data_IF_539495554413
#
_entry.id   IF_539495554413
#
_cell.length_a   1.000
_cell.length_b   1.000
_cell.length_c   1.000
_cell.angle_alpha   90.00
_cell.angle_beta   90.00
_cell.angle_gamma   90.00
#
_symmetry.space_group_name_H-M   'P 1'
#
loop_
_entity.id
_entity.type
_entity.pdbx_description
1 polymer ?
#
# COMPACT_ATOMS: atom_id res chain seq x y z
N UNK A 1 -2.58 1.35 -61.38
CA UNK A 1 -2.97 1.21 -60.35
C UNK A 1 -2.20 -0.10 -59.49
N UNK A 2 -1.45 -0.11 -59.10
CA UNK A 2 -0.42 -1.00 -58.79
C UNK A 2 -0.66 -2.37 -57.99
N UNK A 3 -0.81 -3.72 -58.39
CA UNK A 3 -2.19 -4.97 -57.85
C UNK A 3 -1.06 -4.85 -56.39
N UNK A 4 0.29 -5.27 -56.54
CA UNK A 4 0.93 -5.33 -55.24
C UNK A 4 0.78 -4.26 -54.33
N UNK A 5 0.13 -3.11 -53.88
CA UNK A 5 -0.15 -2.26 -53.01
C UNK A 5 -1.59 -2.49 -52.55
N UNK A 6 -2.50 -3.30 -53.71
CA UNK A 6 -3.96 -3.68 -52.96
C UNK A 6 -3.94 -4.68 -52.55
N UNK A 7 -2.71 -6.01 -52.84
CA UNK A 7 -2.70 -7.27 -51.81
C UNK A 7 -2.21 -6.69 -50.56
N UNK A 8 -0.68 -6.16 -50.50
CA UNK A 8 -0.72 -5.47 -49.15
C UNK A 8 -1.52 -4.83 -48.58
N UNK A 9 -2.44 -4.09 -49.14
CA UNK A 9 -3.34 -3.25 -48.41
C UNK A 9 -3.92 -4.71 -47.63
N UNK A 10 -4.91 -5.54 -48.58
CA UNK A 10 -5.90 -6.65 -48.27
C UNK A 10 -4.98 -7.15 -47.30
N UNK A 11 -3.82 -7.65 -46.90
CA UNK A 11 -3.04 -8.59 -46.09
C UNK A 11 -3.26 -7.27 -44.78
N UNK A 12 -2.82 -6.66 -44.73
CA UNK A 12 -3.22 -5.29 -43.71
C UNK A 12 -4.13 -5.74 -42.84
N UNK A 13 -5.33 -5.15 -43.89
CA UNK A 13 -6.55 -5.56 -43.16
C UNK A 13 -7.14 -6.97 -42.89
N UNK A 14 -6.68 -7.85 -43.50
CA UNK A 14 -7.03 -9.51 -43.26
C UNK A 14 -6.10 -9.46 -41.23
N UNK A 15 -4.75 -8.91 -41.56
CA UNK A 15 -3.90 -9.15 -39.98
C UNK A 15 -4.72 -7.98 -39.06
N UNK A 16 -5.07 -7.34 -39.42
CA UNK A 16 -6.25 -6.07 -38.55
C UNK A 16 -7.26 -7.01 -37.71
N UNK A 17 -8.21 -7.46 -38.88
CA UNK A 17 -9.29 -7.88 -38.37
C UNK A 17 -9.15 -9.29 -37.47
N UNK A 18 -7.96 -10.10 -38.19
CA UNK A 18 -7.69 -11.57 -37.25
C UNK A 18 -7.30 -10.63 -35.27
N UNK A 19 -6.60 -10.07 -35.64
CA UNK A 19 -5.53 -9.36 -34.35
C UNK A 19 -7.37 -8.73 -33.65
N UNK A 20 -7.88 -8.06 -34.19
CA UNK A 20 -9.17 -7.57 -33.31
C UNK A 20 -10.15 -8.69 -33.56
N UNK A 21 -10.40 -10.10 -33.62
CA UNK A 21 -11.03 -10.66 -33.41
C UNK A 21 -10.49 -11.67 -32.09
N UNK A 22 -9.12 -11.74 -32.23
CA UNK A 22 -8.25 -12.51 -31.36
C UNK A 22 -8.53 -11.36 -29.86
N UNK A 23 -8.31 -10.53 -30.07
CA UNK A 23 -8.68 -9.42 -29.22
C UNK A 23 -9.88 -9.51 -28.22
N UNK A 24 -10.89 -9.50 -29.22
CA UNK A 24 -12.64 -9.63 -29.03
C UNK A 24 -12.58 -11.08 -27.99
N UNK A 25 -11.98 -11.89 -27.95
CA UNK A 25 -12.36 -13.78 -27.48
C UNK A 25 -11.58 -13.29 -26.69
N UNK A 26 -10.63 -13.05 -26.26
CA UNK A 26 -9.81 -12.80 -24.81
C UNK A 26 -10.55 -12.01 -24.18
N UNK A 27 -10.72 -11.04 -24.56
CA UNK A 27 -11.71 -10.28 -23.68
C UNK A 27 -13.03 -10.84 -23.18
N UNK A 28 -14.05 -11.04 -24.12
CA UNK A 28 -15.10 -11.87 -23.44
C UNK A 28 -14.83 -13.01 -22.65
N UNK A 29 -13.65 -13.88 -22.99
CA UNK A 29 -13.27 -14.86 -22.34
C UNK A 29 -12.83 -14.38 -20.35
N UNK A 30 -12.43 -13.11 -20.45
CA UNK A 30 -12.03 -12.45 -19.11
C UNK A 30 -13.13 -11.94 -18.41
N UNK A 31 -14.11 -11.40 -19.02
CA UNK A 31 -15.19 -11.00 -18.64
C UNK A 31 -16.36 -11.85 -18.17
N UNK A 32 -16.27 -13.60 -18.90
CA UNK A 32 -16.94 -14.48 -18.80
C UNK A 32 -16.55 -15.29 -17.17
N UNK A 33 -14.87 -14.79 -17.11
CA UNK A 33 -14.37 -15.41 -15.93
C UNK A 33 -14.58 -14.44 -14.71
N UNK A 34 -14.90 -13.04 -14.88
CA UNK A 34 -14.84 -11.91 -13.84
C UNK A 34 -16.24 -12.36 -13.34
N UNK A 35 -17.57 -12.30 -14.34
CA UNK A 35 -18.64 -12.93 -13.57
C UNK A 35 -19.09 -13.83 -13.16
N UNK A 36 -18.13 -15.57 -13.74
CA UNK A 36 -18.31 -16.59 -13.08
C UNK A 36 -17.51 -16.56 -11.87
N UNK A 37 -16.60 -16.03 -11.68
CA UNK A 37 -15.76 -15.63 -9.73
C UNK A 37 -16.60 -14.74 -9.11
N UNK A 38 -17.33 -13.70 -9.62
CA UNK A 38 -18.43 -12.75 -8.84
C UNK A 38 -19.64 -13.23 -8.55
N UNK A 39 -20.17 -14.17 -9.17
CA UNK A 39 -21.26 -14.76 -8.95
C UNK A 39 -20.79 -16.62 -7.88
N UNK A 40 -19.84 -16.70 -8.10
CA UNK A 40 -19.71 -17.61 -6.88
C UNK A 40 -19.39 -17.00 -5.60
N UNK A 41 -18.73 -15.86 -5.94
CA UNK A 41 -17.65 -14.99 -4.38
C UNK A 41 -19.12 -14.29 -4.04
N UNK A 42 -20.67 -14.40 -4.52
CA UNK A 42 -21.54 -13.56 -3.93
C UNK A 42 -22.86 -14.93 -3.26
N UNK A 43 -22.25 -16.08 -3.32
CA UNK A 43 -22.70 -17.61 -2.86
C UNK A 43 -22.17 -18.00 -1.94
N UNK A 44 -20.90 -17.49 -1.69
CA UNK A 44 -20.03 -17.67 -0.26
C UNK A 44 -20.78 -17.23 1.42
N UNK A 45 -20.93 -18.61 2.10
CA UNK A 45 -21.76 -18.08 3.31
C UNK A 45 -20.58 -17.28 4.16
N UNK A 46 -21.21 -16.59 5.22
CA UNK A 46 -20.04 -16.14 6.28
C UNK A 46 -19.04 -17.12 6.83
N UNK A 47 -18.05 -16.81 6.85
CA UNK A 47 -16.94 -17.24 7.70
C UNK A 47 -16.63 -16.50 8.82
N UNK A 48 -15.20 -17.18 10.01
CA UNK A 48 -14.93 -16.79 10.65
C UNK A 48 -13.95 -15.68 9.91
N UNK A 49 -13.36 -14.62 10.95
CA UNK A 49 -12.68 -13.57 10.95
C UNK A 49 -11.28 -13.77 11.48
N UNK A 50 -11.58 -14.71 12.38
CA UNK A 50 -10.39 -14.84 13.32
C UNK A 50 -9.42 -15.21 13.32
N UNK A 51 -8.71 -15.70 11.22
CA UNK A 51 -7.28 -15.59 10.65
C UNK A 51 -7.40 -14.72 10.48
N UNK A 52 -7.61 -13.57 10.51
CA UNK A 52 -6.97 -12.03 10.33
C UNK A 52 -6.14 -11.75 10.40
N UNK A 53 -5.38 -11.41 9.63
CA UNK A 53 -3.86 -10.54 10.72
C UNK A 53 -4.34 -9.26 11.15
N UNK A 54 -4.86 -8.92 12.75
CA UNK A 54 -4.84 -8.04 13.42
C UNK A 54 -3.59 -7.27 13.70
N UNK A 55 -3.65 -5.88 13.43
CA UNK A 55 -2.77 -5.02 14.02
C UNK A 55 -2.89 -4.48 15.27
N UNK A 56 -2.04 -4.65 16.25
CA UNK A 56 -2.02 -3.78 17.32
C UNK A 56 -0.88 -2.52 17.75
N UNK A 57 -1.62 -1.94 17.93
CA UNK A 57 -0.52 -0.68 17.94
C UNK A 57 0.25 -0.68 19.60
N UNK A 58 1.49 -0.59 19.17
CA UNK A 58 2.59 -0.90 20.62
C UNK A 58 2.19 0.38 21.18
N UNK A 59 2.34 0.32 22.71
CA UNK A 59 2.23 0.88 23.90
C UNK A 59 3.38 2.06 23.80
N UNK A 60 4.49 1.90 23.76
CA UNK A 60 5.62 2.99 22.94
C UNK A 60 4.83 4.07 22.18
N UNK A 61 4.01 3.91 21.31
CA UNK A 61 3.82 4.77 20.14
C UNK A 61 2.26 5.75 21.10
N UNK A 62 1.13 4.69 21.93
CA UNK A 62 0.16 5.14 21.96
C UNK A 62 0.66 5.69 23.66
N UNK A 63 1.37 5.66 24.25
CA UNK A 63 2.03 6.38 25.37
C UNK A 63 3.62 7.05 25.46
N UNK A 64 3.81 7.68 23.81
CA UNK A 64 5.26 8.54 23.94
C UNK A 64 5.15 9.80 24.53
N UNK A 65 6.06 10.44 25.40
CA UNK A 65 6.06 11.68 25.98
C UNK A 65 7.52 12.50 24.55
N UNK A 66 7.07 12.87 24.13
CA UNK A 66 7.84 13.90 23.22
C UNK A 66 8.14 15.26 23.85
N UNK A 67 9.05 15.58 23.96
CA UNK A 67 9.45 17.36 24.66
C UNK A 67 8.63 18.29 24.30
N UNK A 68 8.22 18.53 22.89
CA UNK A 68 7.37 19.40 22.61
C UNK A 68 6.11 18.51 22.85
N UNK A 69 5.24 18.96 23.43
CA UNK A 69 3.76 18.29 23.08
C UNK A 69 2.63 19.43 22.76
N UNK A 70 2.35 19.75 21.90
CA UNK A 70 1.53 20.55 20.95
C UNK A 70 -0.02 19.48 21.13
N UNK A 71 -0.57 20.90 20.51
CA UNK A 71 -2.30 20.07 20.79
C UNK A 71 -2.56 19.32 19.67
N UNK A 72 -1.77 19.71 18.50
CA UNK A 72 -1.60 18.69 17.60
C UNK A 72 -0.93 16.90 17.87
N UNK A 73 -0.25 16.90 18.43
CA UNK A 73 0.45 15.98 19.15
C UNK A 73 -0.48 14.98 19.85
N UNK A 74 -1.35 15.55 20.79
CA UNK A 74 -1.73 15.14 21.78
C UNK A 74 -3.28 14.30 21.17
N UNK A 75 -3.93 15.36 20.26
CA UNK A 75 -5.44 15.04 19.26
C UNK A 75 -4.52 13.58 18.88
N UNK A 76 -3.40 13.41 18.12
CA UNK A 76 -3.52 12.14 17.23
C UNK A 76 -2.58 11.39 17.92
N UNK A 77 -2.22 11.59 19.24
CA UNK A 77 -1.92 10.21 20.33
C UNK A 77 -3.41 9.88 20.93
N UNK A 78 -4.35 10.44 20.86
CA UNK A 78 -5.80 10.24 21.65
C UNK A 78 -6.50 9.69 20.46
N UNK A 79 -6.77 9.78 19.04
CA UNK A 79 -6.91 9.23 18.15
C UNK A 79 -6.66 7.99 18.24
N UNK A 80 -5.21 7.61 17.88
CA UNK A 80 -4.52 6.15 17.97
C UNK A 80 -4.95 5.72 19.44
N UNK A 81 -5.40 6.02 20.65
CA UNK A 81 -5.57 5.02 21.45
C UNK A 81 -6.92 5.12 21.64
N UNK A 82 -7.62 5.84 20.91
CA UNK A 82 -9.41 5.44 20.27
C UNK A 82 -8.97 4.05 19.26
N UNK A 83 -8.33 4.12 18.53
CA UNK A 83 -8.13 3.25 17.64
C UNK A 83 -8.07 2.22 18.36
N UNK A 84 -7.00 1.83 18.51
CA UNK A 84 -5.93 1.01 19.45
C UNK A 84 -7.48 0.08 20.02
N UNK A 85 -8.88 0.25 20.51
CA UNK A 85 -9.52 -0.40 20.90
C UNK A 85 -10.32 -0.88 19.76
N UNK A 86 -10.22 -0.65 18.64
CA UNK A 86 -10.96 -1.09 17.43
C UNK A 86 -10.18 -2.26 17.02
N UNK A 87 -10.95 -3.20 15.97
CA UNK A 87 -10.14 -4.06 15.06
C UNK A 87 -9.47 -3.23 13.63
N UNK A 88 -8.42 -4.05 13.73
CA UNK A 88 -7.88 -2.94 12.54
C UNK A 88 -6.92 -4.23 11.88
N UNK A 89 -7.74 -3.99 10.19
CA UNK A 89 -6.68 -4.98 9.59
C UNK A 89 -6.61 -4.29 8.05
N UNK A 90 -5.03 -4.43 7.92
CA UNK A 90 -4.51 -4.18 6.19
C UNK A 90 -5.01 -4.85 5.43
N UNK A 91 -6.69 -4.65 4.38
CA UNK A 91 -6.83 -5.44 3.41
C UNK A 91 -6.44 -4.80 2.17
N UNK A 92 -5.23 -4.00 2.16
CA UNK A 92 -5.22 -3.32 1.00
C UNK A 92 -4.71 -3.90 -0.31
N UNK A 93 -5.47 -3.76 -1.27
CA UNK A 93 -4.57 -4.25 -2.93
C UNK A 93 -5.74 -5.62 -2.86
N UNK A 94 -6.20 -6.20 -1.67
CA UNK A 94 -7.46 -7.79 -1.94
C UNK A 94 -8.68 -6.98 -2.27
N UNK A 95 -9.01 -7.63 -3.28
CA UNK A 95 -10.19 -7.14 -4.29
C UNK A 95 -11.77 -7.42 -3.14
N UNK A 96 -12.48 -7.06 -3.62
CA UNK A 96 -13.84 -7.37 -3.07
C UNK A 96 -14.25 -9.11 -2.92
N UNK A 97 -14.36 -9.16 -4.46
CA UNK A 97 -14.54 -10.10 -5.17
C UNK A 97 -13.95 -11.29 -3.80
N UNK A 98 -12.53 -11.26 -3.90
CA UNK A 98 -11.41 -12.04 -3.19
C UNK A 98 -11.79 -12.06 -1.66
N UNK A 99 -12.18 -10.64 -1.30
CA UNK A 99 -12.71 -10.78 0.12
C UNK A 99 -14.08 -11.70 0.38
N UNK A 100 -15.20 -11.49 -0.65
CA UNK A 100 -16.32 -12.03 -0.80
C UNK A 100 -15.96 -13.72 -0.82
N UNK A 101 -15.06 -13.94 -1.31
CA UNK A 101 -14.39 -15.65 -1.50
C UNK A 101 -13.90 -16.02 -0.04
N UNK A 102 -13.10 -15.39 0.04
CA UNK A 102 -12.63 -15.86 1.52
C UNK A 102 -13.02 -15.74 2.49
N UNK A 103 -14.10 -14.96 2.95
CA UNK A 103 -14.58 -14.31 4.20
C UNK A 103 -16.55 -14.53 4.05
N UNK A 104 -16.93 -15.00 3.24
CA UNK A 104 -18.29 -14.84 2.74
C UNK A 104 -19.04 -13.54 2.42
N UNK A 105 -19.73 -12.96 1.61
CA UNK A 105 -20.64 -11.81 1.55
C UNK A 105 -21.07 -11.10 2.69
N UNK A 106 -21.59 -11.60 3.42
CA UNK A 106 -21.90 -11.09 4.67
C UNK A 106 -21.13 -10.25 5.40
N UNK A 107 -19.91 -10.84 5.50
CA UNK A 107 -18.80 -10.10 6.09
C UNK A 107 -18.46 -8.63 5.57
N UNK A 108 -18.76 -8.69 4.43
CA UNK A 108 -17.45 -7.35 3.37
C UNK A 108 -18.11 -5.89 4.13
N UNK A 109 -19.26 -5.49 5.07
CA UNK A 109 -19.21 -4.42 5.60
C UNK A 109 -18.39 -4.40 6.93
N UNK A 110 -18.23 -5.63 7.68
CA UNK A 110 -17.13 -5.38 8.60
C UNK A 110 -15.65 -5.38 8.25
N UNK A 111 -15.53 -6.19 7.22
CA UNK A 111 -13.98 -6.19 6.36
C UNK A 111 -13.66 -4.71 6.13
N UNK A 112 -14.50 -4.13 5.28
CA UNK A 112 -14.69 -2.22 5.08
C UNK A 112 -14.37 -2.07 6.13
N UNK A 113 -15.11 -1.97 7.21
CA UNK A 113 -15.04 -0.58 8.51
C UNK A 113 -13.24 -1.47 9.09
N UNK A 114 -13.12 -2.69 9.11
CA UNK A 114 -11.63 -2.61 9.36
C UNK A 114 -10.59 -2.16 9.15
N UNK A 115 -10.77 -2.50 7.38
CA UNK A 115 -9.96 -1.07 6.47
C UNK A 115 -9.85 -0.16 6.60
N UNK A 116 -11.05 0.56 6.59
CA UNK A 116 -11.31 1.97 7.23
C UNK A 116 -10.13 2.58 8.31
N UNK A 117 -10.38 1.67 9.85
CA UNK A 117 -9.64 1.61 10.80
C UNK A 117 -8.16 1.65 10.57
N UNK A 118 -7.90 0.70 9.46
CA UNK A 118 -6.01 0.72 9.18
C UNK A 118 -5.99 2.05 8.21
N UNK A 119 -6.64 2.25 7.50
CA UNK A 119 -6.53 3.92 6.36
C UNK A 119 -6.37 4.93 7.66
N UNK A 120 -7.32 5.04 8.72
CA UNK A 120 -7.32 6.02 9.72
C UNK A 120 -5.44 6.01 10.49
N UNK A 121 -5.45 4.82 11.10
CA UNK A 121 -4.22 4.47 11.39
C UNK A 121 -3.16 5.32 10.59
N UNK A 122 -2.44 4.38 10.31
CA UNK A 122 -1.62 4.53 9.29
C UNK A 122 -1.65 6.43 8.57
N UNK A 123 -2.75 7.12 8.46
CA UNK A 123 -2.89 8.36 7.93
C UNK A 123 -2.25 9.08 9.38
N UNK A 124 -3.04 9.12 10.79
CA UNK A 124 -2.27 9.45 11.88
C UNK A 124 -1.24 9.25 12.21
N UNK A 125 -0.64 8.14 11.84
CA UNK A 125 0.91 7.96 12.30
C UNK A 125 1.48 8.38 11.09
N UNK A 126 0.94 8.93 9.75
CA UNK A 126 2.48 9.64 9.02
C UNK A 126 1.98 11.31 9.11
N UNK A 127 0.47 11.99 10.08
CA UNK A 127 0.64 12.93 10.61
C UNK A 127 1.90 13.40 11.84
N UNK A 128 1.47 12.22 12.76
CA UNK A 128 2.29 12.54 13.77
C UNK A 128 3.74 12.36 13.64
N UNK A 129 3.99 11.46 12.87
CA UNK A 129 5.48 11.42 12.47
C UNK A 129 6.34 12.69 11.68
N UNK A 130 5.27 12.91 10.93
CA UNK A 130 5.75 14.68 10.49
C UNK A 130 5.96 15.93 11.45
N UNK A 131 4.58 15.56 12.38
CA UNK A 131 4.66 16.61 13.83
C UNK A 131 6.00 16.69 14.43
N UNK A 132 6.32 15.21 14.89
CA UNK A 132 7.45 14.91 15.57
C UNK A 132 8.57 15.40 14.79
N UNK A 133 8.96 14.88 13.28
CA UNK A 133 9.94 15.73 13.16
C UNK A 133 10.35 17.55 13.21
N UNK A 134 9.24 17.89 12.76
CA UNK A 134 8.76 19.08 12.57
C UNK A 134 9.09 19.79 13.77
N UNK A 135 9.26 19.20 15.22
CA UNK A 135 9.35 19.79 16.40
C UNK A 135 10.79 19.25 16.81
N UNK A 136 11.99 18.71 15.92
CA UNK A 136 13.17 17.71 16.02
C UNK A 136 12.90 16.77 17.06
N UNK A 137 11.79 15.90 16.79
CA UNK A 137 11.80 14.42 17.26
C UNK A 137 12.04 13.48 16.92
N UNK A 138 12.61 13.40 16.04
CA UNK A 138 13.25 12.66 15.04
C UNK A 138 13.64 11.15 15.48
N UNK A 139 13.87 10.75 16.64
CA UNK A 139 13.51 9.88 17.13
C UNK A 139 12.41 8.82 17.29
N UNK A 140 11.29 9.49 17.52
CA UNK A 140 10.30 8.98 18.06
C UNK A 140 9.45 8.77 17.00
N UNK A 141 9.73 10.29 16.28
CA UNK A 141 8.76 9.68 14.60
C UNK A 141 9.70 8.56 14.05
N UNK A 142 11.11 8.40 13.88
CA UNK A 142 11.49 6.91 14.11
C UNK A 142 10.56 5.88 13.88
N UNK A 143 10.19 5.86 15.25
CA UNK A 143 9.86 4.72 15.62
C UNK A 143 8.34 4.55 15.41
N UNK A 144 7.66 5.49 15.14
CA UNK A 144 6.10 5.80 14.79
C UNK A 144 6.34 5.36 13.03
N UNK A 145 7.13 5.72 12.51
CA UNK A 145 7.05 5.05 10.64
C UNK A 145 7.62 4.00 10.67
N UNK A 146 8.89 2.99 11.54
CA UNK A 146 8.51 1.87 11.37
C UNK A 146 8.15 0.96 11.87
N UNK A 147 7.01 1.61 12.39
CA UNK A 147 5.90 0.79 13.03
C UNK A 147 4.43 0.55 11.82
N UNK A 148 4.49 1.75 11.19
CA UNK A 148 3.59 1.83 9.63
C UNK A 148 4.26 1.03 9.04
N UNK A 149 5.48 0.78 8.54
CA UNK A 149 6.04 0.49 7.42
C UNK A 149 5.69 -1.13 7.90
N UNK A 150 6.11 -1.28 8.93
CA UNK A 150 5.60 -3.32 9.72
C UNK A 150 4.67 -3.31 8.95
N UNK A 151 3.93 -2.49 9.16
CA UNK A 151 1.91 -3.33 9.22
C UNK A 151 1.38 -3.38 7.58
N UNK A 152 2.71 -3.02 6.90
CA UNK A 152 2.62 -2.35 5.58
C UNK A 152 1.88 -1.73 4.86
N UNK A 153 2.19 -0.21 4.64
CA UNK A 153 1.48 0.72 4.65
C UNK A 153 1.83 0.81 3.11
N UNK A 154 1.08 1.78 2.33
CA UNK A 154 1.03 1.93 1.04
C UNK A 154 1.76 3.80 1.09
N UNK A 155 1.19 3.98 2.48
CA UNK A 155 1.71 5.58 2.07
C UNK A 155 3.01 6.14 1.65
N UNK A 156 3.28 6.64 0.67
CA UNK A 156 5.04 6.68 0.19
C UNK A 156 5.48 7.89 0.80
N UNK A 157 4.71 8.94 1.70
CA UNK A 157 5.40 9.45 2.52
C UNK A 157 6.48 8.94 3.67
N UNK A 158 5.22 7.88 3.92
CA UNK A 158 5.98 7.40 5.49
C UNK A 158 7.43 6.92 4.88
N UNK A 159 7.62 5.89 3.57
CA UNK A 159 8.82 5.61 3.21
C UNK A 159 10.04 6.78 2.87
N UNK A 160 9.15 7.52 2.31
CA UNK A 160 10.51 9.10 2.01
C UNK A 160 11.22 9.74 3.34
N UNK A 161 10.13 9.97 4.19
CA UNK A 161 10.59 10.75 5.48
C UNK A 161 11.27 9.54 6.33
N UNK A 162 10.92 8.28 6.49
CA UNK A 162 11.79 7.24 7.21
C UNK A 162 13.32 7.65 6.37
N UNK A 163 13.12 7.03 5.11
CA UNK A 163 14.48 7.28 4.50
C UNK A 163 15.37 8.09 4.84
N UNK A 164 14.91 9.86 4.86
CA UNK A 164 15.35 10.87 4.75
C UNK A 164 16.52 11.05 6.21
N UNK A 165 15.37 10.62 7.34
CA UNK A 165 15.86 10.46 8.59
C UNK A 165 17.17 9.50 8.69
N UNK A 166 16.99 8.09 7.89
CA UNK A 166 18.30 7.39 7.95
C UNK A 166 19.47 7.64 6.76
N UNK A 167 18.74 8.48 5.87
CA UNK A 167 20.22 9.07 5.32
C UNK A 167 20.60 10.35 5.74
N UNK A 168 20.54 10.74 6.64
CA UNK A 168 20.74 12.12 7.83
C UNK A 168 21.77 11.50 8.62
N UNK A 169 21.27 10.13 8.84
CA UNK A 169 21.81 9.65 9.62
C UNK A 169 23.38 8.40 9.45
N UNK A 170 23.34 8.52 7.91
CA UNK A 170 24.32 7.32 7.17
C UNK A 170 23.81 6.23 7.53
N UNK A 171 22.31 5.72 7.71
CA UNK A 171 22.21 4.38 7.74
C UNK A 171 21.74 3.86 7.01
N UNK A 172 22.76 3.35 5.68
CA UNK A 172 22.55 2.71 4.22
C UNK A 172 21.94 1.55 4.56
N UNK A 173 22.12 0.98 5.16
CA UNK A 173 21.44 -0.92 5.58
C UNK A 173 20.43 -0.40 5.20
N UNK A 174 19.31 0.40 6.80
CA UNK A 174 18.38 0.33 6.52
C UNK A 174 17.46 1.25 5.68
N UNK A 175 17.99 1.52 4.72
CA UNK A 175 17.06 2.14 3.66
C UNK A 175 17.30 1.37 2.37
N UNK A 176 17.87 -0.44 2.34
CA UNK A 176 17.71 -0.99 1.57
C UNK A 176 16.97 -2.07 2.53
N UNK A 177 16.55 -2.26 3.41
CA UNK A 177 15.66 -2.94 4.37
C UNK A 177 14.17 -2.35 3.86
N UNK A 178 13.63 -0.69 3.74
CA UNK A 178 12.93 -0.21 3.58
C UNK A 178 12.31 -0.63 1.73
N UNK A 179 13.53 -0.50 0.89
CA UNK A 179 13.10 -1.06 -0.88
C UNK A 179 12.54 -2.58 -0.35
N UNK A 180 13.07 -3.38 0.73
CA UNK A 180 12.81 -4.59 0.94
C UNK A 180 11.38 -5.31 1.43
N UNK A 181 11.22 -3.79 2.19
CA UNK A 181 9.80 -3.86 2.64
C UNK A 181 8.78 -3.28 1.63
N UNK A 182 9.30 -2.59 0.70
CA UNK A 182 8.39 -1.59 -0.16
C UNK A 182 8.06 -2.68 -1.08
N UNK A 183 9.00 -3.52 -1.89
CA UNK A 183 8.76 -4.74 -2.55
C UNK A 183 7.94 -5.48 -2.12
N UNK A 184 7.42 -6.00 -1.29
CA UNK A 184 6.45 -6.88 -0.66
C UNK A 184 5.17 -6.26 -0.77
N UNK A 185 5.13 -5.20 -1.09
CA UNK A 185 3.63 -4.62 -0.73
C UNK A 185 2.77 -4.79 -2.09
N UNK A 186 1.29 -5.01 -1.63
CA UNK A 186 0.08 -5.47 -2.75
C UNK A 186 -0.28 -3.80 -3.12
N UNK A 187 -0.07 -3.06 -3.93
CA UNK A 187 -0.24 -1.40 -3.94
C UNK A 187 0.22 -0.98 -5.19
N UNK A 188 -0.14 -0.47 -5.77
CA UNK A 188 0.51 0.18 -7.36
C UNK A 188 1.05 1.34 -6.94
N UNK A 189 1.62 2.07 -5.57
CA UNK A 189 2.38 2.40 -5.62
C UNK A 189 4.12 2.25 -5.40
N UNK A 190 4.05 0.81 -5.39
CA UNK A 190 5.49 0.16 -4.80
C UNK A 190 6.36 0.82 -5.82
N UNK A 191 6.78 0.47 -7.23
CA UNK A 191 7.30 0.52 -8.25
C UNK A 191 7.48 2.33 -7.74
N UNK A 192 7.25 3.52 -7.98
CA UNK A 192 7.28 4.71 -7.32
C UNK A 192 8.04 4.97 -6.29
N UNK A 193 7.44 4.26 -4.56
CA UNK A 193 8.29 3.93 -3.46
C UNK A 193 9.44 3.62 -3.78
N UNK A 194 9.85 2.35 -4.34
CA UNK A 194 11.15 1.69 -4.68
C UNK A 194 11.76 2.88 -5.39
N UNK A 195 11.25 3.13 -6.59
CA UNK A 195 12.69 4.29 -8.01
C UNK A 195 13.16 5.21 -6.75
N UNK A 196 11.83 6.00 -5.49
CA UNK A 196 12.47 6.99 -4.50
C UNK A 196 13.22 6.73 -3.73
N UNK A 197 13.22 5.53 -3.22
CA UNK A 197 14.36 4.98 -2.11
C UNK A 197 15.58 4.58 -2.90
N UNK A 198 15.69 3.93 -3.83
CA UNK A 198 16.87 3.93 -4.70
C UNK A 198 17.69 4.73 -5.01
N UNK A 199 16.87 6.32 -5.38
CA UNK A 199 17.50 7.50 -5.70
C UNK A 199 18.10 8.24 -4.68
N UNK A 200 17.59 7.83 -3.39
CA UNK A 200 18.20 8.54 -2.15
C UNK A 200 19.11 7.53 -1.68
N UNK A 201 19.57 6.41 -1.68
CA UNK A 201 20.60 5.20 -1.33
C UNK A 201 21.73 5.97 -2.23
N UNK A 202 21.69 5.44 -3.70
CA UNK A 202 22.25 6.01 -4.07
C UNK A 202 23.14 7.43 -3.96
N UNK A 203 22.30 8.68 -3.86
CA UNK A 203 22.67 10.07 -2.87
C UNK A 203 23.61 9.61 -1.95
N UNK A 204 23.24 9.14 -0.91
CA UNK A 204 23.61 8.94 0.41
C UNK A 204 25.85 8.63 -0.06
N UNK A 205 25.46 7.77 -1.05
CA UNK A 205 27.20 6.52 -1.83
C UNK A 205 27.97 8.10 -2.42
N UNK A 206 27.09 8.43 -2.96
CA UNK A 206 28.06 10.23 -3.46
C UNK A 206 28.67 10.81 -2.13
N UNK A 207 28.13 10.99 -1.17
CA UNK A 207 28.72 12.41 -0.11
C UNK A 207 29.94 11.59 1.01
N UNK A 208 29.84 9.93 0.87
CA UNK A 208 30.98 9.44 1.57
C UNK A 208 32.03 9.59 0.65
N UNK A 209 32.06 10.30 -0.65
CA UNK A 209 33.25 10.25 -1.66
C UNK A 209 34.37 11.57 -1.03
N UNK A 210 33.60 12.41 -1.00
CA UNK A 210 34.17 13.95 -0.34
C UNK A 210 34.43 14.16 0.59
#
# INVERSE_FOLDING_TARGET
MNLKFLASFLLLCAVVLYSTKRSDKVQEQAERNFWNKERRANSVRKKSLDALNYITIPDTILNMKPLSMTEEIRDYLKDLIDLSALPIVNLTGISNTDLKLAYGTANITVLTEYDSHYTNMVTILQKLAQCLVDHNEKELATKVLEFAVSTGTDVSRTYYLLASIYQENGQKTRIRELITAASSLNTMMKDSIIQKLESILASTSSQEQL
#
